data_IF_923717453185
#
_entry.id   IF_923717453185
#
_cell.length_a   1.000
_cell.length_b   1.000
_cell.length_c   1.000
_cell.angle_alpha   90.00
_cell.angle_beta   90.00
_cell.angle_gamma   90.00
#
_symmetry.space_group_name_H-M   'P 1'
#
loop_
_entity.id
_entity.type
_entity.pdbx_description
1 polymer ?
#
# COMPACT_ATOMS: atom_id res chain seq x y z
N UNK A 1 -27.08 -3.34 38.32
CA UNK A 1 -26.25 -3.88 37.00
C UNK A 1 -26.75 -2.11 36.07
N UNK A 2 -25.88 -1.68 35.72
CA UNK A 2 -25.96 -0.53 34.99
C UNK A 2 -26.19 -1.09 33.51
N UNK A 3 -27.22 -1.00 32.71
CA UNK A 3 -27.24 -1.05 31.05
C UNK A 3 -26.22 -0.22 30.27
N UNK A 4 -25.27 -1.41 29.63
CA UNK A 4 -24.44 -0.26 28.83
C UNK A 4 -25.13 0.20 27.52
N UNK A 5 -24.90 1.74 27.27
CA UNK A 5 -25.94 2.36 25.99
C UNK A 5 -25.63 0.92 24.79
N UNK A 6 -26.69 1.03 24.26
CA UNK A 6 -26.43 0.89 22.82
C UNK A 6 -25.45 1.38 22.16
N UNK A 7 -24.50 0.70 21.15
CA UNK A 7 -23.28 1.27 20.82
C UNK A 7 -24.10 1.70 19.56
N UNK A 8 -24.21 3.33 19.00
CA UNK A 8 -24.62 4.14 18.45
C UNK A 8 -24.38 3.41 16.75
N UNK A 9 -24.69 2.45 16.01
CA UNK A 9 -24.26 1.87 15.30
C UNK A 9 -24.32 3.13 13.74
N UNK A 10 -23.32 4.01 13.81
CA UNK A 10 -22.67 4.88 12.41
C UNK A 10 -23.34 4.32 11.39
N UNK A 11 -24.18 4.85 10.47
CA UNK A 11 -24.74 4.21 9.19
C UNK A 11 -23.31 4.29 8.69
N UNK A 12 -22.95 3.13 8.04
CA UNK A 12 -21.64 2.83 6.88
C UNK A 12 -22.49 3.27 5.92
N UNK A 13 -22.04 4.86 5.87
CA UNK A 13 -22.22 5.16 4.31
C UNK A 13 -22.26 4.70 2.57
N UNK A 14 -23.58 4.18 2.10
CA UNK A 14 -23.81 3.60 1.26
C UNK A 14 -22.66 3.42 0.17
N UNK A 15 -21.94 2.33 -0.10
CA UNK A 15 -20.67 2.34 -1.14
C UNK A 15 -20.77 2.80 -2.49
N UNK A 16 -21.17 4.37 -2.57
CA UNK A 16 -20.88 5.39 -3.81
C UNK A 16 -20.11 4.68 -4.70
N UNK A 17 -18.85 3.98 -4.31
CA UNK A 17 -17.40 3.58 -5.05
C UNK A 17 -17.86 2.20 -5.79
N UNK A 18 -18.53 1.61 -5.47
CA UNK A 18 -18.69 0.26 -6.42
C UNK A 18 -20.25 0.24 -7.30
N UNK A 19 -19.57 0.44 -8.98
CA UNK A 19 -20.44 0.23 -9.77
C UNK A 19 -21.15 -1.14 -10.18
N UNK A 20 -22.13 -1.08 -10.28
CA UNK A 20 -23.02 -2.51 -10.09
C UNK A 20 -22.56 -3.74 -11.12
N UNK A 21 -21.38 -3.55 -11.35
CA UNK A 21 -20.27 -4.33 -12.21
C UNK A 21 -19.84 -5.28 -11.45
N UNK A 22 -19.65 -4.76 -9.97
CA UNK A 22 -18.92 -5.72 -9.22
C UNK A 22 -20.51 -6.98 -8.93
N UNK A 23 -19.83 -7.73 -8.97
CA UNK A 23 -20.84 -9.01 -8.48
C UNK A 23 -20.66 -8.96 -7.24
N UNK A 24 -22.07 -9.34 -6.44
CA UNK A 24 -22.26 -9.72 -4.98
C UNK A 24 -21.51 -10.95 -4.54
N UNK A 25 -21.53 -12.00 -5.28
CA UNK A 25 -21.27 -13.30 -5.18
C UNK A 25 -19.45 -13.29 -5.44
N UNK A 26 -18.86 -12.84 -5.71
CA UNK A 26 -17.46 -12.68 -5.86
C UNK A 26 -16.30 -13.21 -4.79
N UNK A 27 -15.67 -14.65 -4.46
CA UNK A 27 -14.71 -14.72 -3.43
C UNK A 27 -14.41 -13.62 -2.60
N UNK A 28 -13.31 -12.42 -3.74
CA UNK A 28 -13.28 -11.87 -3.36
C UNK A 28 -13.61 -10.38 -2.51
N UNK A 29 -15.15 -10.47 -2.20
CA UNK A 29 -15.52 -9.53 -1.74
C UNK A 29 -15.54 -8.98 -0.59
N UNK A 30 -15.27 -9.81 0.48
CA UNK A 30 -14.34 -8.96 1.65
C UNK A 30 -13.11 -8.34 1.84
N UNK A 31 -12.66 -8.69 0.47
CA UNK A 31 -11.30 -7.81 0.65
C UNK A 31 -11.73 -6.64 -0.26
N UNK A 32 -12.17 -6.57 -1.58
CA UNK A 32 -12.94 -5.89 -2.55
C UNK A 32 -13.45 -4.59 -1.58
N UNK A 33 -15.10 -5.04 -0.46
CA UNK A 33 -14.88 -4.31 0.71
C UNK A 33 -14.72 -3.33 1.13
N UNK A 34 -13.00 -4.09 1.91
CA UNK A 34 -12.01 -3.34 2.43
C UNK A 34 -11.54 -2.13 1.64
N UNK A 35 -11.02 -2.56 0.36
CA UNK A 35 -9.99 -1.56 -0.72
C UNK A 35 -11.15 -0.70 -0.75
N UNK A 36 -12.24 -0.54 -1.00
CA UNK A 36 -13.45 0.58 -1.19
C UNK A 36 -13.18 1.32 0.49
N UNK A 37 -12.78 0.65 1.65
CA UNK A 37 -13.16 1.71 2.70
C UNK A 37 -11.73 3.07 2.39
N UNK A 38 -10.93 2.63 1.70
CA UNK A 38 -9.40 3.37 2.17
C UNK A 38 -9.38 4.84 1.52
N UNK A 39 -10.68 4.81 0.95
CA UNK A 39 -11.24 6.80 1.27
C UNK A 39 -11.29 7.19 2.33
N UNK A 40 -12.11 6.16 3.23
CA UNK A 40 -12.71 6.80 4.40
C UNK A 40 -12.06 6.74 5.61
N UNK A 41 -11.61 5.25 5.37
CA UNK A 41 -11.08 4.51 6.63
C UNK A 41 -9.52 4.39 6.65
N UNK A 42 -8.95 5.66 7.10
CA UNK A 42 -7.15 5.29 7.93
C UNK A 42 -6.51 3.44 8.04
N UNK A 43 -7.43 2.82 9.03
CA UNK A 43 -7.17 1.44 8.88
C UNK A 43 -7.04 0.86 7.76
N UNK A 44 -7.91 0.53 6.96
CA UNK A 44 -8.06 0.07 5.49
C UNK A 44 -6.87 0.98 4.29
N UNK A 45 -6.53 1.62 4.87
CA UNK A 45 -4.94 2.32 4.14
C UNK A 45 -3.95 1.44 4.58
N UNK A 46 -3.79 1.53 6.09
CA UNK A 46 -2.58 0.73 6.95
C UNK A 46 -2.70 -0.53 6.59
N UNK A 47 -3.91 -1.66 5.99
CA UNK A 47 -4.05 -2.70 6.00
C UNK A 47 -3.80 -3.08 4.03
N UNK A 48 -3.99 -1.69 3.84
CA UNK A 48 -3.78 -2.11 1.95
C UNK A 48 -2.09 -2.20 2.22
N UNK A 49 -1.57 -1.11 3.00
CA UNK A 49 -0.17 -1.29 2.70
C UNK A 49 0.82 -1.83 3.52
N UNK A 50 0.00 -3.05 4.69
CA UNK A 50 0.48 -3.91 5.22
C UNK A 50 0.68 -5.27 4.37
N UNK A 51 -1.00 -5.14 3.17
CA UNK A 51 -0.96 -6.68 2.45
C UNK A 51 0.27 -6.09 1.37
N UNK A 52 0.51 -5.22 0.62
CA UNK A 52 1.47 -4.34 0.08
C UNK A 52 3.11 -4.89 0.42
N UNK A 53 3.51 -4.73 1.63
CA UNK A 53 4.99 -4.65 1.65
C UNK A 53 4.78 -6.36 2.61
N UNK A 54 3.73 -7.13 2.66
CA UNK A 54 4.13 -8.75 3.02
C UNK A 54 3.70 -9.36 1.69
N UNK A 55 3.71 -8.61 0.22
CA UNK A 55 3.13 -9.68 -0.64
C UNK A 55 3.98 -10.72 -1.19
N UNK A 56 5.28 -10.62 -1.29
CA UNK A 56 6.41 -11.22 -1.57
C UNK A 56 6.44 -12.14 -0.32
N UNK A 57 6.35 -12.32 0.96
CA UNK A 57 6.70 -12.49 2.02
C UNK A 57 5.43 -14.03 2.35
N UNK A 58 4.13 -13.55 2.02
CA UNK A 58 3.17 -14.40 2.35
C UNK A 58 2.25 -14.91 1.67
N UNK A 59 2.08 -16.49 1.57
CA UNK A 59 1.03 -16.62 0.93
C UNK A 59 -0.66 -16.52 1.26
N UNK A 60 -1.31 -15.42 0.03
CA UNK A 60 -2.45 -14.99 0.19
C UNK A 60 -3.28 -16.06 -1.21
N UNK A 61 -4.22 -16.27 -0.20
CA UNK A 61 -5.30 -17.00 -0.90
C UNK A 61 -6.10 -16.26 -2.48
N UNK A 62 -5.68 -16.98 -3.53
CA UNK A 62 -5.77 -16.35 -4.88
C UNK A 62 -7.47 -16.10 -4.85
N UNK A 63 -8.31 -16.95 -4.25
CA UNK A 63 -9.60 -16.95 -3.65
C UNK A 63 -10.50 -15.51 -3.24
N UNK A 64 -9.63 -15.60 -1.98
CA UNK A 64 -9.79 -14.32 -1.20
C UNK A 64 -9.38 -12.61 -1.60
N UNK A 65 -8.30 -13.07 -2.09
CA UNK A 65 -7.53 -11.31 -2.21
C UNK A 65 -7.24 -10.99 -3.39
N UNK A 66 -7.41 -9.50 -3.55
CA UNK A 66 -7.23 -9.24 -5.25
C UNK A 66 -5.54 -8.86 -5.34
N UNK A 67 -4.78 -9.20 -6.30
CA UNK A 67 -3.97 -9.34 -6.27
C UNK A 67 -2.95 -7.92 -6.55
N UNK A 68 -1.65 -7.57 -6.26
CA UNK A 68 -1.43 -6.02 -6.67
C UNK A 68 -1.41 -5.49 -8.09
N UNK A 69 -1.21 -6.55 -8.76
CA UNK A 69 -1.46 -6.32 -10.49
C UNK A 69 -2.51 -5.56 -10.79
N UNK A 70 -3.70 -5.88 -10.09
CA UNK A 70 -5.05 -5.03 -10.15
C UNK A 70 -5.62 -4.15 -9.51
N UNK A 71 -4.85 -3.62 -8.86
CA UNK A 71 -4.82 -2.58 -7.75
C UNK A 71 -5.41 -1.25 -8.29
N UNK A 72 -4.25 -0.91 -9.41
CA UNK A 72 -4.46 0.03 -10.31
C UNK A 72 -5.77 0.31 -10.99
N UNK A 73 -6.43 -0.84 -11.68
CA UNK A 73 -7.07 -1.09 -12.49
C UNK A 73 -8.78 -0.98 -11.54
N UNK A 74 -8.47 -1.31 -10.31
CA UNK A 74 -9.38 -0.91 -9.48
C UNK A 74 -9.77 0.17 -9.17
N UNK A 75 -8.88 0.93 -8.42
CA UNK A 75 -9.01 2.55 -8.60
C UNK A 75 -9.78 3.19 -9.70
N UNK A 76 -8.96 2.99 -11.03
CA UNK A 76 -10.15 3.17 -12.34
C UNK A 76 -11.15 3.10 -12.41
N UNK A 77 -11.75 1.52 -12.09
CA UNK A 77 -13.28 1.34 -12.60
C UNK A 77 -14.23 2.23 -11.28
N UNK A 78 -13.54 2.27 -9.94
CA UNK A 78 -14.45 2.37 -9.33
C UNK A 78 -15.01 4.32 -8.96
N UNK A 79 -15.68 4.69 -7.95
CA UNK A 79 -16.18 5.93 -7.64
C UNK A 79 -15.97 6.68 -6.87
N UNK A 80 -14.74 7.05 -6.78
CA UNK A 80 -13.82 7.84 -5.74
C UNK A 80 -14.64 9.62 -5.51
N UNK A 81 -14.62 9.86 -3.88
CA UNK A 81 -14.77 11.06 -3.82
C UNK A 81 -13.62 12.32 -4.28
N UNK A 82 -12.56 11.62 -4.50
CA UNK A 82 -11.16 12.26 -4.64
C UNK A 82 -10.58 10.97 -5.64
N UNK A 83 -10.64 10.99 -6.71
CA UNK A 83 -10.16 9.76 -7.23
C UNK A 83 -8.66 10.05 -7.72
N UNK A 84 -8.23 10.77 -7.88
CA UNK A 84 -6.39 11.58 -7.69
C UNK A 84 -5.74 11.13 -6.39
N UNK A 85 -6.37 11.17 -5.09
CA UNK A 85 -6.14 11.00 -3.84
C UNK A 85 -6.44 8.95 -3.97
N UNK A 86 -7.32 8.48 -4.72
CA UNK A 86 -7.49 6.85 -4.71
C UNK A 86 -6.61 6.03 -5.42
N UNK A 87 -6.05 6.89 -6.59
CA UNK A 87 -4.92 6.23 -7.68
C UNK A 87 -3.84 6.66 -7.15
N UNK A 88 -3.24 7.55 -6.56
CA UNK A 88 -2.27 7.48 -5.70
C UNK A 88 -2.19 6.52 -5.20
N UNK A 89 -2.78 6.35 -4.23
CA UNK A 89 -2.86 5.45 -2.57
C UNK A 89 -2.52 4.19 -3.81
N UNK A 90 -3.48 3.52 -4.51
CA UNK A 90 -3.16 2.10 -5.01
C UNK A 90 -2.49 2.47 -6.14
N UNK A 91 -1.74 3.24 -6.31
CA UNK A 91 -0.56 3.04 -7.02
C UNK A 91 0.47 2.72 -6.46
N UNK A 92 0.77 3.69 -5.51
CA UNK A 92 2.18 3.63 -4.03
C UNK A 92 2.02 2.34 -3.61
N UNK A 93 0.57 1.52 -2.95
CA UNK A 93 0.84 0.34 -2.51
C UNK A 93 0.91 -0.94 -3.98
N UNK A 94 0.74 -1.10 -4.98
CA UNK A 94 0.71 -1.52 -5.80
C UNK A 94 2.66 -2.03 -6.16
N UNK A 95 2.92 -0.39 -6.36
CA UNK A 95 4.28 -0.50 -6.25
C UNK A 95 5.35 -0.89 -5.53
N UNK A 96 4.85 -0.60 -4.19
CA UNK A 96 5.78 -1.37 -3.00
C UNK A 96 5.55 -3.28 -2.98
N UNK A 97 4.54 -3.19 -3.51
CA UNK A 97 4.24 -5.00 -3.79
C UNK A 97 5.18 -5.46 -4.49
N UNK A 98 4.78 -4.90 -5.82
CA UNK A 98 5.92 -5.00 -7.16
C UNK A 98 7.49 -4.93 -7.12
N UNK A 99 7.82 -4.50 -5.90
CA UNK A 99 9.38 -4.45 -5.89
C UNK A 99 9.72 -5.12 -4.62
N UNK A 100 8.53 -5.94 -3.95
CA UNK A 100 9.36 -6.71 -2.79
C UNK A 100 9.43 -8.14 -4.04
N UNK A 101 8.68 -8.32 -4.60
CA UNK A 101 8.81 -9.87 -5.62
C UNK A 101 9.87 -9.32 -6.72
N UNK A 102 10.02 -7.98 -6.98
CA UNK A 102 12.07 -7.74 -7.83
C UNK A 102 13.10 -8.49 -6.78
N UNK A 103 13.13 -7.84 -5.33
CA UNK A 103 13.92 -7.96 -4.73
C UNK A 103 13.97 -9.62 -4.29
N UNK A 104 13.08 -10.19 -4.08
CA UNK A 104 12.73 -11.76 -3.61
C UNK A 104 13.87 -12.94 -5.10
N UNK A 105 14.91 -12.36 -5.68
CA UNK A 105 15.61 -13.22 -6.14
C UNK A 105 16.44 -13.57 -5.12
N UNK A 106 16.21 -15.28 -4.93
CA UNK A 106 16.79 -15.80 -4.63
C UNK A 106 18.14 -15.47 -3.57
N UNK A 107 17.51 -15.20 -2.02
CA UNK A 107 18.85 -15.22 -1.04
C UNK A 107 19.66 -16.84 -1.11
N UNK A 108 18.66 -17.99 -2.29
CA UNK A 108 19.73 -19.24 -2.31
C UNK A 108 20.90 -19.27 -2.61
N UNK A 109 21.44 -18.10 -3.84
CA UNK A 109 22.30 -17.64 -4.79
C UNK A 109 23.32 -17.11 -3.75
N UNK A 110 23.30 -16.34 -2.62
CA UNK A 110 24.13 -15.61 -1.68
C UNK A 110 25.25 -16.65 -0.98
N UNK A 111 24.76 -17.18 -0.64
CA UNK A 111 25.70 -18.97 0.33
C UNK A 111 26.87 -19.22 -0.54
N UNK A 112 27.22 -18.91 -1.72
CA UNK A 112 28.06 -19.41 -2.66
C UNK A 112 29.44 -18.62 -3.28
N UNK A 113 28.99 -17.30 -3.19
CA UNK A 113 30.19 -16.23 -3.77
C UNK A 113 30.43 -15.33 -2.04
N UNK A 114 30.55 -16.07 -0.70
CA UNK A 114 31.49 -15.04 0.33
C UNK A 114 32.84 -15.63 -0.24
N UNK A 115 33.55 -14.67 -0.81
CA UNK A 115 34.75 -14.40 -1.76
C UNK A 115 34.90 -12.62 -1.85
N UNK A 116 35.73 -12.22 -1.00
CA UNK A 116 35.93 -10.85 -0.78
C UNK A 116 35.60 -9.65 -1.05
N UNK A 117 34.33 -8.63 -0.89
CA UNK A 117 35.28 -7.13 -0.56
C UNK A 117 34.62 -6.77 0.59
N UNK A 118 35.15 -5.86 1.51
CA UNK A 118 34.58 -5.36 2.98
C UNK A 118 34.02 -3.59 2.01
N UNK A 119 32.63 -3.63 1.48
CA UNK A 119 31.84 -2.55 1.51
C UNK A 119 30.96 -2.14 2.07
N UNK A 120 30.94 -0.93 3.42
CA UNK A 120 30.19 -0.97 3.80
C UNK A 120 29.53 0.36 2.93
N UNK A 121 27.79 -0.54 2.86
CA UNK A 121 26.69 0.31 1.49
C UNK A 121 26.26 0.80 3.07
N UNK A 122 26.19 1.95 2.91
CA UNK A 122 25.11 3.07 3.58
C UNK A 122 23.86 3.16 2.66
N UNK A 123 23.03 2.85 3.02
CA UNK A 123 21.48 2.62 2.50
C UNK A 123 20.93 4.03 2.72
N UNK A 124 21.39 4.97 2.38
CA UNK A 124 21.09 6.36 2.02
C UNK A 124 20.13 6.49 0.70
N UNK A 125 18.85 6.64 1.00
CA UNK A 125 18.31 7.02 0.05
C UNK A 125 18.22 8.25 -0.52
N UNK A 126 18.69 8.17 -1.91
CA UNK A 126 18.92 9.68 -2.57
C UNK A 126 18.16 10.65 -2.08
N UNK A 127 17.35 10.93 -1.40
CA UNK A 127 16.30 12.23 -1.58
C UNK A 127 16.97 13.28 -0.21
N UNK A 128 17.56 12.37 0.58
CA UNK A 128 18.10 13.41 2.03
C UNK A 128 19.53 14.16 1.54
N UNK A 129 19.93 14.38 0.39
CA UNK A 129 21.55 14.73 -0.02
C UNK A 129 20.87 16.20 0.51
N UNK A 130 21.67 16.85 1.95
CA UNK A 130 21.43 18.09 1.95
C UNK A 130 21.89 19.25 1.09
N UNK A 131 20.50 19.99 0.63
CA UNK A 131 20.83 20.96 -0.60
C UNK A 131 21.82 22.13 0.02
N UNK A 132 23.00 22.33 -0.87
CA UNK A 132 23.93 23.47 -0.39
C UNK A 132 23.08 24.29 -0.45
N UNK A 133 23.48 25.72 0.87
CA UNK A 133 22.80 26.65 0.96
C UNK A 133 23.02 27.58 -0.38
N UNK A 134 22.26 28.35 -0.79
CA UNK A 134 23.29 29.87 -2.14
C UNK A 134 23.65 30.52 -1.17
N UNK A 135 24.75 30.71 -2.37
CA UNK A 135 26.12 31.70 -1.63
C UNK A 135 25.61 33.02 -1.20
N UNK A 136 24.58 33.81 -0.65
CA UNK A 136 24.32 35.42 -0.61
C UNK A 136 24.76 35.24 0.92
N UNK A 137 24.08 34.27 1.76
CA UNK A 137 24.38 34.69 3.35
C UNK A 137 26.10 34.60 4.49
N UNK A 138 26.93 35.20 3.10
CA UNK A 138 28.26 35.29 4.22
C UNK A 138 27.60 36.84 4.65
N UNK A 139 27.14 36.96 5.79
CA UNK A 139 27.69 38.18 6.72
C UNK A 139 28.90 38.27 7.05
N UNK A 140 29.26 39.56 6.27
CA UNK A 140 30.69 40.09 6.99
C UNK A 140 30.70 40.12 8.45
N UNK A 141 32.08 40.03 9.46
CA UNK A 141 31.98 40.89 10.41
C UNK A 141 32.24 41.99 10.26
#
# INVERSE_FOLDING_TARGET
MPEQPAREQIPVPARLACPAECRADHPWRAHHDRLLDVETDPDAIVDLFETAVTWAELEYPEEATIPPARWVEFAEKHRWRDPERALRIFSLAADAALRGTRTAAPVAALGKAVGMTTGRGEGICPTLAPATPPRHLRVAP
#
